data_IF_057191771995
#
_entry.id   IF_057191771995
#
_cell.length_a   1.000
_cell.length_b   1.000
_cell.length_c   1.000
_cell.angle_alpha   90.00
_cell.angle_beta   90.00
_cell.angle_gamma   90.00
#
_symmetry.space_group_name_H-M   'P 1'
#
loop_
_entity.id
_entity.type
_entity.pdbx_description
1 polymer ?
#
# COMPACT_ATOMS: atom_id res chain seq x y z
N UNK A 1 -16.07 10.82 -7.27
CA UNK A 1 -15.24 10.57 -7.66
C UNK A 1 -14.57 9.20 -7.04
N UNK A 2 -13.61 8.55 -7.93
CA UNK A 2 -13.43 6.85 -7.83
C UNK A 2 -11.55 7.19 -8.14
N UNK A 3 -10.84 6.93 -7.82
CA UNK A 3 -9.31 5.91 -7.74
C UNK A 3 -9.07 4.19 -7.58
N UNK A 4 -8.38 3.77 -7.95
CA UNK A 4 -7.29 2.76 -7.59
C UNK A 4 -5.78 2.89 -7.36
N UNK A 5 -5.80 1.80 -6.58
CA UNK A 5 -4.03 1.82 -6.35
C UNK A 5 -3.87 0.33 -6.20
N UNK A 6 -3.02 -0.27 -6.75
CA UNK A 6 -2.47 -1.98 -7.14
C UNK A 6 -0.99 -1.89 -6.78
N UNK A 7 -0.62 -3.09 -6.19
CA UNK A 7 0.67 -3.17 -6.12
C UNK A 7 0.79 -4.49 -6.66
N UNK A 8 2.04 -4.70 -6.59
CA UNK A 8 2.34 -6.64 -7.20
C UNK A 8 3.07 -6.89 -6.22
N UNK A 9 2.61 -8.29 -5.99
CA UNK A 9 3.16 -8.89 -4.65
C UNK A 9 3.07 -10.67 -4.74
N UNK A 10 3.81 -11.20 -3.83
CA UNK A 10 3.84 -12.63 -3.75
C UNK A 10 3.10 -13.18 -2.04
N UNK A 11 2.70 -13.85 -2.34
CA UNK A 11 2.37 -14.73 -0.92
C UNK A 11 3.63 -15.58 -0.65
N UNK A 12 4.09 -15.33 0.92
CA UNK A 12 5.54 -15.80 1.19
C UNK A 12 4.72 -17.33 1.39
N UNK A 13 5.29 -18.56 2.15
CA UNK A 13 4.72 -19.62 2.18
C UNK A 13 5.00 -19.79 4.14
N UNK A 14 5.69 -18.57 4.77
CA UNK A 14 6.10 -18.59 6.52
C UNK A 14 4.92 -17.08 6.62
N UNK A 15 5.07 -16.92 7.60
CA UNK A 15 4.48 -15.28 8.19
C UNK A 15 5.81 -14.49 8.86
N UNK A 16 5.71 -13.02 7.91
CA UNK A 16 7.22 -12.74 8.38
C UNK A 16 6.41 -11.07 8.79
N UNK A 17 7.48 -10.31 9.60
CA UNK A 17 6.87 -9.27 10.31
C UNK A 17 5.12 -9.24 11.38
N UNK A 18 5.43 -8.29 12.16
CA UNK A 18 4.78 -8.35 13.16
C UNK A 18 3.69 -7.04 13.17
N UNK A 19 3.92 -6.11 12.10
CA UNK A 19 3.50 -4.79 12.02
C UNK A 19 1.95 -4.91 11.14
N UNK A 20 1.16 -4.02 10.50
CA UNK A 20 -0.13 -4.11 9.91
C UNK A 20 -0.91 -5.38 10.81
N UNK A 21 -2.11 -5.22 9.76
CA UNK A 21 -2.88 -5.97 9.84
C UNK A 21 -3.52 -7.27 8.95
N UNK A 22 -4.67 -7.90 9.15
CA UNK A 22 -5.21 -9.09 8.12
C UNK A 22 -4.35 -9.84 7.22
N UNK A 23 -3.61 -9.36 5.49
CA UNK A 23 -2.79 -10.39 4.90
C UNK A 23 -1.30 -9.74 5.14
N UNK A 24 -1.14 -8.43 5.88
CA UNK A 24 0.01 -7.99 5.60
C UNK A 24 1.47 -8.60 5.86
N UNK A 25 1.45 -9.85 6.90
CA UNK A 25 2.35 -11.00 7.25
C UNK A 25 2.82 -11.56 6.32
N UNK A 26 2.07 -12.00 4.82
CA UNK A 26 2.34 -12.84 3.74
C UNK A 26 2.28 -12.08 2.65
N UNK A 27 1.70 -10.83 2.70
CA UNK A 27 2.02 -10.72 1.49
C UNK A 27 3.24 -10.02 1.25
N UNK A 28 4.22 -10.64 0.12
CA UNK A 28 5.68 -9.62 0.20
C UNK A 28 5.46 -9.17 -1.59
N UNK A 29 6.05 -7.05 -0.97
CA UNK A 29 6.00 -6.46 -2.60
C UNK A 29 6.85 -7.13 -2.72
N UNK A 30 6.97 -7.39 -4.02
CA UNK A 30 8.48 -7.51 -5.01
C UNK A 30 9.38 -6.61 -5.49
N UNK A 31 8.92 -4.97 -5.32
CA UNK A 31 10.21 -3.97 -5.41
C UNK A 31 10.85 -3.89 -4.10
N UNK A 32 10.53 -4.34 -2.69
CA UNK A 32 11.11 -4.10 -1.79
C UNK A 32 11.81 -5.68 -0.71
N UNK A 33 10.87 -6.80 -1.39
CA UNK A 33 11.21 -8.08 -0.92
C UNK A 33 10.92 -8.39 0.63
N UNK A 34 10.37 -7.41 1.16
CA UNK A 34 9.33 -7.19 2.18
C UNK A 34 8.19 -7.87 2.26
N UNK A 35 7.25 -8.34 3.45
CA UNK A 35 5.68 -8.44 3.55
C UNK A 35 5.48 -6.68 4.10
N UNK A 36 4.53 -6.81 3.69
CA UNK A 36 3.73 -5.26 4.60
C UNK A 36 3.85 -5.64 5.66
N UNK A 37 3.94 -6.55 6.75
CA UNK A 37 4.35 -6.07 7.69
C UNK A 37 5.87 -6.02 8.67
N UNK A 38 6.42 -6.21 7.74
CA UNK A 38 8.40 -5.89 8.02
C UNK A 38 8.15 -4.62 7.71
N UNK A 39 7.61 -3.96 7.56
CA UNK A 39 7.43 -2.28 7.27
C UNK A 39 7.12 -1.54 8.18
N UNK A 40 7.52 -0.51 8.46
CA UNK A 40 7.09 0.76 9.54
C UNK A 40 5.86 1.33 8.33
N UNK A 41 5.05 2.07 9.51
CA UNK A 41 3.96 2.21 8.93
C UNK A 41 3.82 3.32 7.49
N UNK A 42 5.08 4.47 8.10
CA UNK A 42 5.50 5.29 6.94
C UNK A 42 5.70 4.98 5.84
N UNK A 43 7.16 3.71 6.00
CA UNK A 43 7.13 3.30 4.33
C UNK A 43 6.39 2.38 3.66
N UNK A 44 5.06 1.93 4.63
CA UNK A 44 3.92 1.09 3.96
C UNK A 44 3.18 2.29 3.12
N UNK A 45 2.75 3.20 3.69
CA UNK A 45 1.80 4.18 3.25
C UNK A 45 2.21 4.50 2.04
N UNK A 46 3.65 4.87 1.75
CA UNK A 46 4.53 5.54 0.54
C UNK A 46 4.04 4.52 -0.39
N UNK A 47 4.24 3.17 -0.35
CA UNK A 47 3.77 2.13 -1.58
C UNK A 47 2.96 1.90 -1.14
N UNK A 48 2.29 1.19 -0.35
CA UNK A 48 1.16 0.54 -0.42
C UNK A 48 0.02 1.00 -1.68
N UNK A 49 -0.96 -0.11 -2.01
CA UNK A 49 -2.31 0.00 -2.99
C UNK A 49 -3.11 0.53 -2.07
N UNK A 50 -3.33 1.08 -1.27
CA UNK A 50 -4.42 2.51 -0.08
C UNK A 50 -3.75 3.36 -0.35
N UNK A 51 -2.09 3.72 -0.27
CA UNK A 51 -1.44 5.13 -0.43
C UNK A 51 -1.56 5.51 -1.73
N UNK A 52 -0.79 4.53 -3.07
CA UNK A 52 -1.44 5.22 -4.15
C UNK A 52 -2.26 5.50 -4.48
N UNK A 53 -3.92 4.47 -4.67
CA UNK A 53 -5.18 5.06 -4.64
C UNK A 53 -5.68 6.49 -3.92
N UNK A 54 -5.10 7.11 -2.77
CA UNK A 54 -5.14 8.15 -2.08
C UNK A 54 -4.31 8.62 -2.27
N UNK A 55 -3.41 8.95 -3.24
CA UNK A 55 -2.52 9.99 -3.86
C UNK A 55 -3.49 10.31 -5.05
N UNK A 56 -3.29 9.67 -6.01
CA UNK A 56 -4.26 9.72 -7.42
C UNK A 56 -5.85 10.53 -6.71
N UNK A 57 -6.52 10.19 -5.84
CA UNK A 57 -7.85 10.61 -5.21
C UNK A 57 -7.35 12.07 -4.71
N UNK A 58 -6.48 12.89 -4.45
CA UNK A 58 -6.11 14.14 -3.65
C UNK A 58 -5.49 15.00 -4.82
N UNK A 59 -5.34 13.98 -5.77
CA UNK A 59 -4.97 14.96 -7.17
C UNK A 59 -6.38 15.25 -7.58
N UNK A 60 -7.37 14.37 -7.96
CA UNK A 60 -8.43 14.31 -8.49
C UNK A 60 -9.11 15.12 -7.68
N UNK A 61 -9.47 15.49 -6.40
CA UNK A 61 -10.18 16.52 -5.29
C UNK A 61 -9.93 17.81 -5.96
N UNK A 62 -8.51 18.07 -5.58
CA UNK A 62 -8.08 19.09 -5.57
C UNK A 62 -8.22 19.48 -7.32
N UNK A 63 -7.87 18.79 -8.44
CA UNK A 63 -8.79 19.23 -9.87
C UNK A 63 -10.25 19.28 -10.24
N UNK A 64 -10.98 18.89 -9.55
CA UNK A 64 -12.88 18.78 -9.26
C UNK A 64 -13.09 19.90 -8.47
N UNK A 65 -12.31 20.51 -7.41
CA UNK A 65 -12.75 21.17 -6.36
C UNK A 65 -12.16 22.59 -6.67
N UNK A 66 -11.54 22.91 -8.04
CA UNK A 66 -10.46 23.66 -7.56
C UNK A 66 -11.63 25.33 -7.06
N UNK A 67 -11.21 25.88 -6.07
CA UNK A 67 -11.42 27.49 -6.26
C UNK A 67 -10.06 28.11 -7.00
#
# INVERSE_FOLDING_TARGET
LWTEGVIEGEITREVRGTGGFGFDPIFKVIQTGKTFAEMKAKEKNEISHRGLALRKMQELLKNTFKE
#
